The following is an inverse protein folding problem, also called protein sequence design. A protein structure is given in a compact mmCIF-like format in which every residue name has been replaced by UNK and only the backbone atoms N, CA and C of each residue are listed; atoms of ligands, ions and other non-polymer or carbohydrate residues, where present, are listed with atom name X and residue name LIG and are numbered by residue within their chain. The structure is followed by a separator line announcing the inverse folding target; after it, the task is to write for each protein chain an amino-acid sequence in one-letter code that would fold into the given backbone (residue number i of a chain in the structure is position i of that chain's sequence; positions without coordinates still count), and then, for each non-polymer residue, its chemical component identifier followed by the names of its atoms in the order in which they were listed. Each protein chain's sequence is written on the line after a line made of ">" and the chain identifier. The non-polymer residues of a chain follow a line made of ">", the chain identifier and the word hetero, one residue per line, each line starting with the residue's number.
data_IF_110983213758
#
_entry.id   IF_110983213758
#
_cell.length_a   1.000
_cell.length_b   1.000
_cell.length_c   1.000
_cell.angle_alpha   90.00
_cell.angle_beta   90.00
_cell.angle_gamma   90.00
#
_symmetry.space_group_name_H-M   'P 1'
#
loop_
_entity.id
_entity.type
_entity.pdbx_description
1 polymer ?
#
# COMPACT_ATOMS: atom_id res chain seq x y z
N UNK A 1 -75.63 13.77 36.58
CA UNK A 1 -75.41 13.66 34.78
C UNK A 1 -73.83 12.59 34.62
N UNK A 2 -73.61 11.52 34.71
CA UNK A 2 -72.62 10.59 34.90
C UNK A 2 -71.95 10.84 33.56
N UNK A 3 -70.71 11.03 33.11
CA UNK A 3 -69.81 11.44 31.77
C UNK A 3 -69.07 9.82 31.70
N UNK A 4 -69.14 9.56 31.40
CA UNK A 4 -68.69 7.55 30.99
C UNK A 4 -67.75 8.02 29.83
N UNK A 5 -66.18 8.09 30.45
CA UNK A 5 -64.93 8.02 29.68
C UNK A 5 -64.56 6.84 29.26
N UNK A 6 -64.72 6.61 27.50
CA UNK A 6 -64.39 5.78 26.90
C UNK A 6 -62.81 5.85 26.74
N UNK A 7 -62.12 4.80 27.86
CA UNK A 7 -60.90 4.50 27.78
C UNK A 7 -60.55 3.30 26.42
N UNK A 8 -60.15 4.44 25.30
CA UNK A 8 -59.53 3.36 24.60
C UNK A 8 -57.89 2.62 24.75
N UNK A 9 -58.60 1.03 25.38
CA UNK A 9 -57.06 0.63 25.41
C UNK A 9 -56.67 0.25 24.25
N UNK A 10 -55.48 0.98 23.85
CA UNK A 10 -54.50 1.23 23.34
C UNK A 10 -53.42 -0.06 23.46
N UNK A 11 -53.70 -1.72 23.17
CA UNK A 11 -52.99 -2.37 23.11
C UNK A 11 -51.72 -2.38 23.01
N UNK A 12 -50.90 -1.89 24.00
CA UNK A 12 -49.18 -1.69 24.23
C UNK A 12 -48.87 -3.34 23.72
N UNK A 13 -48.67 -3.56 22.24
CA UNK A 13 -47.53 -4.62 22.07
C UNK A 13 -46.22 -4.35 22.21
N UNK A 14 -45.75 -5.21 23.27
CA UNK A 14 -44.36 -5.32 23.77
C UNK A 14 -44.23 -6.54 23.18
N UNK A 15 -42.49 -6.25 22.38
CA UNK A 15 -42.28 -7.33 21.75
C UNK A 15 -41.20 -8.56 23.17
N UNK A 16 -41.78 -9.87 22.86
CA UNK A 16 -41.77 -10.89 23.56
C UNK A 16 -39.70 -10.92 23.65
N UNK A 17 -39.54 -11.47 24.87
CA UNK A 17 -37.68 -11.73 25.56
C UNK A 17 -37.39 -12.95 24.36
N UNK A 18 -38.52 -13.72 24.00
CA UNK A 18 -37.96 -14.69 23.05
C UNK A 18 -38.42 -14.33 21.75
N UNK A 19 -38.52 -13.76 21.09
CA UNK A 19 -38.82 -12.40 19.79
C UNK A 19 -37.16 -12.34 19.30
N UNK A 20 -36.74 -12.07 20.66
CA UNK A 20 -35.58 -11.39 20.83
C UNK A 20 -34.33 -12.08 20.44
N UNK A 21 -34.44 -12.91 21.50
CA UNK A 21 -33.65 -14.03 21.61
C UNK A 21 -33.13 -14.62 20.56
N UNK A 22 -34.84 -15.31 19.38
CA UNK A 22 -34.33 -16.10 18.11
C UNK A 22 -33.47 -14.96 17.32
N UNK A 23 -34.02 -13.93 16.82
CA UNK A 23 -33.26 -12.65 16.35
C UNK A 23 -31.86 -12.81 16.24
N UNK A 24 -31.46 -12.69 17.87
CA UNK A 24 -29.73 -12.41 18.52
C UNK A 24 -29.31 -13.83 17.71
N UNK A 25 -29.96 -14.92 18.00
CA UNK A 25 -29.09 -16.20 17.66
C UNK A 25 -29.09 -16.37 15.82
N UNK A 26 -30.48 -15.86 15.67
CA UNK A 26 -29.34 -15.85 13.70
C UNK A 26 -28.60 -14.92 13.37
N UNK A 27 -28.37 -13.64 13.76
CA UNK A 27 -27.66 -13.04 13.69
C UNK A 27 -26.45 -13.15 13.99
N UNK A 28 -25.95 -13.75 15.54
CA UNK A 28 -25.33 -14.55 15.71
C UNK A 28 -24.48 -15.49 14.90
N UNK A 29 -25.21 -16.44 14.42
CA UNK A 29 -24.80 -17.29 13.40
C UNK A 29 -24.23 -16.76 12.47
N UNK A 30 -25.02 -15.46 11.51
CA UNK A 30 -24.46 -14.79 10.26
C UNK A 30 -23.14 -14.17 10.49
N UNK A 31 -23.00 -13.63 11.86
CA UNK A 31 -21.78 -13.16 11.70
C UNK A 31 -20.83 -14.19 12.03
N UNK A 32 -21.07 -15.28 12.87
CA UNK A 32 -19.57 -15.66 12.49
C UNK A 32 -19.16 -16.67 11.49
N UNK A 33 -19.86 -16.37 10.24
CA UNK A 33 -19.28 -16.74 8.94
C UNK A 33 -19.02 -15.73 8.04
N UNK A 34 -20.08 -14.53 8.55
CA UNK A 34 -19.03 -13.05 7.70
C UNK A 34 -18.07 -12.81 8.24
N UNK A 35 -17.26 -12.79 9.08
CA UNK A 35 -16.44 -12.09 9.85
C UNK A 35 -14.70 -12.17 8.75
N UNK A 36 -15.01 -13.81 8.89
CA UNK A 36 -13.56 -14.34 8.31
C UNK A 36 -14.00 -14.14 6.55
N UNK A 37 -14.82 -14.04 6.15
CA UNK A 37 -14.95 -13.95 4.40
C UNK A 37 -14.65 -12.90 4.31
N UNK A 38 -15.56 -11.91 5.25
CA UNK A 38 -15.06 -10.43 4.79
C UNK A 38 -13.45 -9.88 5.00
N UNK A 39 -13.08 -10.25 6.25
CA UNK A 39 -11.26 -10.14 6.50
C UNK A 39 -10.70 -10.80 5.19
N UNK A 40 -10.95 -12.15 5.24
CA UNK A 40 -10.54 -12.23 3.43
C UNK A 40 -10.41 -11.47 2.44
N UNK A 41 -11.77 -10.77 1.92
CA UNK A 41 -11.99 -10.22 1.22
C UNK A 41 -11.27 -9.05 1.02
N UNK A 42 -11.68 -8.55 2.24
CA UNK A 42 -11.02 -6.70 2.70
C UNK A 42 -9.29 -7.52 2.44
N UNK A 43 -8.42 -7.95 2.67
CA UNK A 43 -7.08 -8.34 2.26
C UNK A 43 -6.76 -8.85 1.36
N UNK A 44 -7.64 -9.02 0.32
CA UNK A 44 -7.56 -9.19 -1.41
C UNK A 44 -7.42 -8.06 -1.78
N UNK A 45 -8.72 -7.28 -1.25
CA UNK A 45 -9.04 -6.35 -2.32
C UNK A 45 -8.01 -5.00 -1.12
N UNK A 46 -7.39 -5.34 -0.28
CA UNK A 46 -6.23 -4.53 -0.06
C UNK A 46 -4.96 -4.79 -1.26
N UNK A 47 -4.17 -5.81 -1.43
CA UNK A 47 -3.22 -6.36 -2.52
C UNK A 47 -4.01 -6.12 -3.86
N UNK A 48 -4.57 -5.90 -4.45
CA UNK A 48 -5.63 -5.71 -5.47
C UNK A 48 -5.47 -4.31 -5.89
N UNK A 49 -5.49 -3.49 -4.90
CA UNK A 49 -5.53 -2.10 -5.10
C UNK A 49 -4.13 -1.46 -5.11
N UNK A 50 -3.10 -1.99 -3.98
CA UNK A 50 -2.10 -1.94 -3.82
C UNK A 50 -1.34 -2.12 -5.09
N UNK A 51 -1.50 -3.81 -5.94
CA UNK A 51 -1.01 -3.65 -7.35
C UNK A 51 -1.07 -2.80 -7.98
N UNK A 52 -2.51 -2.40 -8.52
CA UNK A 52 -2.73 -1.78 -9.39
C UNK A 52 -2.22 -0.09 -9.13
N UNK A 53 -2.01 0.50 -7.81
CA UNK A 53 -1.16 1.64 -7.32
C UNK A 53 0.40 1.64 -7.87
N UNK A 54 0.80 0.05 -7.56
CA UNK A 54 2.28 0.09 -7.94
C UNK A 54 2.73 -0.27 -10.01
N UNK A 55 1.73 -0.60 -10.44
CA UNK A 55 1.77 -0.49 -11.81
C UNK A 55 1.79 1.15 -12.07
N UNK A 56 0.52 1.79 -11.50
CA UNK A 56 0.04 3.12 -12.24
C UNK A 56 1.97 4.12 -11.71
N UNK A 57 2.43 3.93 -10.53
CA UNK A 57 3.70 4.40 -10.39
C UNK A 57 4.64 4.13 -10.96
N UNK A 58 4.94 2.83 -11.62
CA UNK A 58 5.54 2.46 -12.94
C UNK A 58 5.85 3.34 -13.51
N UNK A 59 4.44 3.44 -14.39
CA UNK A 59 4.15 4.10 -15.67
C UNK A 59 4.21 5.05 -15.69
N UNK A 60 3.81 5.95 -14.63
CA UNK A 60 4.14 7.28 -14.57
C UNK A 60 5.32 8.05 -14.39
N UNK A 61 6.51 7.07 -13.48
CA UNK A 61 7.76 6.99 -13.61
C UNK A 61 8.47 6.96 -14.97
N UNK A 62 8.12 5.48 -15.83
CA UNK A 62 8.49 5.63 -16.79
C UNK A 62 8.20 6.67 -18.20
N UNK A 63 7.00 7.40 -18.33
CA UNK A 63 6.43 8.08 -18.72
C UNK A 63 7.29 9.48 -18.21
N UNK A 64 7.28 9.59 -16.84
CA UNK A 64 8.08 10.88 -16.71
C UNK A 64 9.80 11.10 -17.40
N UNK A 65 10.24 9.38 -17.70
CA UNK A 65 11.49 9.49 -18.01
C UNK A 65 11.83 9.57 -19.63
N UNK A 66 10.71 9.16 -20.07
CA UNK A 66 10.34 8.86 -21.60
C UNK A 66 10.45 10.83 -22.03
N UNK A 67 9.20 11.64 -20.97
CA UNK A 67 9.72 13.15 -21.52
C UNK A 67 10.93 14.12 -21.21
N UNK A 68 11.38 13.77 -20.29
CA UNK A 68 12.53 13.90 -19.86
C UNK A 68 13.94 13.03 -19.16
N UNK A 69 14.80 13.01 -20.16
CA UNK A 69 15.50 12.45 -19.60
C UNK A 69 17.22 12.81 -18.40
N UNK A 70 16.74 13.89 -18.75
CA UNK A 70 17.63 14.58 -17.09
C UNK A 70 16.99 14.69 -15.55
N UNK A 71 15.73 13.89 -15.79
CA UNK A 71 15.73 13.13 -14.64
C UNK A 71 16.12 11.75 -14.13
N UNK A 72 16.87 11.78 -14.88
CA UNK A 72 18.26 10.45 -14.85
C UNK A 72 19.22 11.24 -14.89
N UNK A 73 19.62 12.76 -14.60
CA UNK A 73 21.20 13.37 -15.11
C UNK A 73 21.55 13.70 -13.85
N UNK A 74 22.69 12.74 -13.70
CA UNK A 74 23.56 12.73 -12.41
C UNK A 74 24.96 13.82 -12.18
N UNK A 75 24.38 14.95 -13.36
CA UNK A 75 25.68 15.41 -13.46
C UNK A 75 26.53 16.25 -12.85
N UNK A 76 26.11 15.84 -11.57
CA UNK A 76 27.57 16.45 -9.79
C UNK A 76 27.54 14.68 -9.18
N UNK A 77 28.29 13.88 -9.69
CA UNK A 77 28.60 12.95 -8.87
C UNK A 77 29.36 11.87 -9.69
N UNK A 78 30.82 12.02 -9.09
CA UNK A 78 32.13 11.54 -9.74
C UNK A 78 32.33 10.22 -10.03
N UNK A 79 31.24 9.26 -9.11
CA UNK A 79 31.40 7.80 -9.06
C UNK A 79 30.32 7.08 -9.56
N UNK A 80 30.42 6.11 -9.89
CA UNK A 80 29.91 5.05 -10.36
C UNK A 80 28.51 4.41 -9.81
N UNK A 81 27.66 4.93 -8.87
CA UNK A 81 26.92 4.41 -7.75
C UNK A 81 25.37 5.05 -8.13
N UNK A 82 24.92 4.96 -9.20
CA UNK A 82 23.76 6.33 -9.60
C UNK A 82 22.52 5.67 -10.07
N UNK A 83 21.67 6.42 -8.93
CA UNK A 83 20.02 5.88 -8.45
C UNK A 83 19.77 7.09 -8.09
N UNK A 84 18.05 6.83 -9.19
CA UNK A 84 17.01 7.61 -8.61
C UNK A 84 16.14 7.19 -7.99
N UNK A 85 15.40 8.34 -7.32
CA UNK A 85 14.51 7.49 -6.19
C UNK A 85 13.04 8.67 -6.40
N UNK A 86 11.60 8.34 -7.17
CA UNK A 86 10.69 8.91 -7.49
C UNK A 86 9.83 8.40 -6.33
N UNK A 87 8.89 9.35 -5.73
CA UNK A 87 7.63 8.67 -4.81
C UNK A 87 6.59 9.36 -5.32
N UNK A 88 5.49 8.55 -6.16
CA UNK A 88 4.41 8.47 -6.12
C UNK A 88 3.21 8.89 -4.98
N UNK A 89 2.71 9.76 -5.47
CA UNK A 89 0.85 9.59 -4.28
C UNK A 89 0.23 9.25 -4.97
N UNK A 90 -0.37 8.40 -4.63
CA UNK A 90 -1.66 7.29 -4.69
C UNK A 90 -2.66 8.15 -4.83
N UNK A 91 -3.04 9.53 -3.84
CA UNK A 91 -4.14 10.09 -3.38
C UNK A 91 -4.33 11.19 -5.13
N UNK A 92 -3.42 11.45 -5.27
CA UNK A 92 -3.56 12.71 -6.21
C UNK A 92 -3.18 11.97 -7.68
N UNK A 93 -2.26 10.59 -7.52
CA UNK A 93 -2.01 10.00 -8.53
C UNK A 93 -0.78 10.24 -9.68
N UNK A 94 0.01 11.13 -8.77
CA UNK A 94 1.26 12.09 -9.70
C UNK A 94 2.61 11.98 -8.84
N UNK A 95 3.71 12.39 -9.16
CA UNK A 95 5.05 12.05 -8.50
C UNK A 95 5.25 13.20 -8.46
N UNK A 96 5.49 13.57 -6.96
CA UNK A 96 5.75 14.35 -6.04
C UNK A 96 7.19 14.95 -5.66
N UNK A 97 8.49 13.94 -6.31
CA UNK A 97 9.61 13.68 -5.82
C UNK A 97 10.45 13.30 -6.36
N UNK A 98 11.34 13.78 -7.69
CA UNK A 98 12.85 12.96 -8.18
C UNK A 98 13.95 13.35 -6.76
N UNK A 99 14.49 12.34 -6.85
CA UNK A 99 15.77 12.84 -5.71
C UNK A 99 16.47 11.95 -6.46
N UNK A 100 18.04 12.61 -6.84
CA UNK A 100 19.08 12.02 -7.07
C UNK A 100 20.09 11.85 -6.01
N UNK A 101 20.83 10.89 -5.79
CA UNK A 101 21.96 10.87 -4.69
C UNK A 101 22.39 10.06 -4.73
N UNK A 102 23.92 9.77 -4.02
CA UNK A 102 25.34 9.50 -3.97
C UNK A 102 24.79 8.07 -2.81
N UNK A 103 24.23 6.65 -3.59
CA UNK A 103 23.53 5.59 -2.92
C UNK A 103 22.53 5.52 -2.15
N UNK A 104 22.44 4.19 -1.54
CA UNK A 104 20.78 3.75 -0.77
C UNK A 104 20.71 4.98 0.39
N UNK A 105 22.11 4.88 1.27
CA UNK A 105 21.93 5.67 1.92
C UNK A 105 22.09 7.65 2.21
N UNK A 106 22.01 8.16 0.94
CA UNK A 106 22.40 9.49 0.58
C UNK A 106 21.30 10.67 0.30
N UNK A 107 20.48 9.84 -0.61
CA UNK A 107 19.12 10.04 -0.73
C UNK A 107 18.06 10.05 0.34
N UNK A 108 17.50 11.40 0.76
CA UNK A 108 16.60 10.94 1.83
C UNK A 108 14.90 12.15 1.73
N UNK A 109 13.95 11.42 1.74
CA UNK A 109 12.53 12.03 1.65
C UNK A 109 12.18 12.75 3.11
N UNK A 110 11.02 13.56 3.08
CA UNK A 110 10.65 14.16 4.32
C UNK A 110 9.01 13.52 3.82
N UNK A 111 8.63 12.72 4.68
CA UNK A 111 7.01 12.43 5.09
C UNK A 111 6.26 12.79 6.24
N UNK A 112 5.31 13.71 6.50
CA UNK A 112 5.15 13.73 7.59
C UNK A 112 5.69 14.33 9.20
N UNK A 113 6.80 15.50 7.91
CA UNK A 113 7.72 16.24 8.82
C UNK A 113 8.47 15.35 9.51
N UNK A 114 8.94 14.23 9.24
CA UNK A 114 10.19 13.47 9.00
C UNK A 114 10.87 13.49 8.15
N UNK A 115 12.67 13.23 8.57
CA UNK A 115 13.13 13.02 7.00
C UNK A 115 13.69 11.48 7.23
N UNK A 116 13.78 10.73 6.10
CA UNK A 116 14.25 9.44 6.36
C UNK A 116 14.64 9.26 4.95
N UNK A 117 16.00 8.11 5.27
CA UNK A 117 16.25 7.61 3.67
C UNK A 117 15.29 6.91 3.05
N UNK A 118 15.44 6.73 1.88
CA UNK A 118 14.47 5.79 0.81
C UNK A 118 14.41 4.62 1.69
N UNK A 119 15.14 3.47 1.32
CA UNK A 119 15.36 2.62 2.38
C UNK A 119 14.69 2.74 3.56
N UNK A 120 14.73 3.38 4.66
CA UNK A 120 13.84 3.25 5.75
C UNK A 120 12.43 3.30 5.34
N UNK A 121 12.01 4.43 4.52
CA UNK A 121 10.70 5.04 4.30
C UNK A 121 9.93 3.57 3.15
N UNK A 122 10.84 2.54 2.58
CA UNK A 122 10.31 1.55 1.49
C UNK A 122 9.90 0.48 2.05
N UNK A 123 10.60 0.09 3.86
CA UNK A 123 10.52 -0.57 4.68
C UNK A 123 9.34 -0.32 5.50
N UNK A 124 8.75 1.41 5.57
CA UNK A 124 7.97 2.05 6.39
C UNK A 124 6.56 1.02 5.05
N UNK A 125 6.75 1.92 4.05
CA UNK A 125 5.62 1.68 3.19
C UNK A 125 5.11 0.45 2.67
N UNK A 126 6.29 -0.59 2.85
CA UNK A 126 6.17 -1.50 2.59
C UNK A 126 5.26 -2.95 3.99
N UNK A 127 5.88 -2.06 5.32
CA UNK A 127 5.13 -2.41 6.49
C UNK A 127 3.16 -1.98 6.57
N UNK A 128 3.36 -0.85 6.05
CA UNK A 128 1.70 -0.53 5.79
C UNK A 128 1.20 -1.30 4.96
N UNK A 129 1.86 -1.43 3.37
CA UNK A 129 1.08 -2.48 2.44
C UNK A 129 0.25 -3.97 3.19
N UNK A 130 0.96 -4.18 4.15
CA UNK A 130 0.63 -5.37 5.08
C UNK A 130 -1.36 -5.14 5.44
N UNK A 131 -1.16 -4.05 5.41
CA UNK A 131 -2.63 -4.22 6.63
C UNK A 131 -3.89 -2.88 5.71
N UNK A 132 -3.01 -2.33 4.92
CA UNK A 132 -4.10 -1.12 4.32
C UNK A 132 -3.11 -0.95 2.66
N UNK A 133 -4.16 -0.01 1.83
CA UNK A 133 -3.54 0.56 1.02
C UNK A 133 -2.64 1.90 1.21
N UNK A 134 -1.83 1.57 0.29
CA UNK A 134 -0.75 2.31 0.85
C UNK A 134 -0.80 3.75 0.06
N UNK A 135 -0.49 4.97 0.85
CA UNK A 135 -0.30 6.27 0.48
C UNK A 135 0.79 6.77 -0.60
N UNK A 136 1.76 6.06 -0.67
CA UNK A 136 2.71 6.67 -0.95
C UNK A 136 3.63 5.32 -1.98
N UNK A 137 4.60 5.02 -3.05
CA UNK A 137 5.00 4.29 -3.57
C UNK A 137 6.19 4.94 -4.21
N UNK A 138 6.98 4.07 -3.51
CA UNK A 138 8.51 4.42 -4.06
C UNK A 138 9.24 3.71 -5.54
N UNK A 139 9.50 4.32 -6.25
CA UNK A 139 10.16 3.56 -7.17
C UNK A 139 11.18 4.23 -7.24
N UNK A 140 12.13 3.14 -7.86
CA UNK A 140 13.76 2.76 -7.76
C UNK A 140 14.32 2.91 -8.88
N UNK A 141 15.07 3.74 -9.72
CA UNK A 141 15.53 3.16 -10.89
C UNK A 141 16.85 3.30 -11.28
N UNK A 142 17.60 2.22 -11.27
CA UNK A 142 19.09 1.99 -10.99
C UNK A 142 19.73 1.92 -12.40
N UNK A 143 21.11 2.52 -12.24
CA UNK A 143 21.61 2.53 -13.72
C UNK A 143 22.50 1.12 -14.00
N UNK A 144 22.68 0.89 -15.27
CA UNK A 144 23.22 -0.17 -16.11
C UNK A 144 24.59 -0.80 -15.58
N UNK A 145 24.84 -0.42 -14.70
CA UNK A 145 26.28 -0.91 -14.26
C UNK A 145 26.22 -1.72 -12.77
N UNK A 146 24.73 -1.00 -11.86
CA UNK A 146 24.64 -1.71 -10.50
C UNK A 146 23.47 -2.82 -10.83
N UNK A 147 22.90 -3.02 -12.31
CA UNK A 147 22.21 -4.08 -13.20
C UNK A 147 23.14 -5.58 -13.32
N UNK A 148 24.50 -5.12 -13.08
CA UNK A 148 25.64 -6.41 -12.97
C UNK A 148 26.14 -6.99 -11.71
N UNK A 149 25.81 -6.79 -11.47
CA UNK A 149 26.66 -6.74 -9.66
C UNK A 149 25.20 -6.58 -8.69
N UNK A 150 24.86 -6.20 -8.64
CA UNK A 150 23.95 -6.46 -6.69
C UNK A 150 22.24 -5.68 -7.30
N UNK A 151 21.73 -6.36 -8.96
CA UNK A 151 19.93 -5.49 -8.98
C UNK A 151 19.46 -6.44 -9.74
N UNK A 152 18.66 -7.29 -10.05
CA UNK A 152 17.91 -7.66 -11.24
C UNK A 152 17.07 -7.40 -11.75
N UNK A 153 16.50 -5.87 -11.50
CA UNK A 153 15.66 -5.12 -12.54
C UNK A 153 16.04 -3.34 -12.16
N UNK A 154 15.60 -3.23 -13.80
CA UNK A 154 16.10 -1.13 -13.38
C UNK A 154 15.08 -0.96 -12.92
N UNK A 155 14.31 -1.16 -13.13
CA UNK A 155 12.66 -0.85 -12.04
C UNK A 155 12.29 -1.28 -10.86
N UNK A 156 12.07 -0.53 -9.56
CA UNK A 156 11.75 -1.39 -8.89
C UNK A 156 10.35 -0.46 -7.66
N UNK A 157 9.95 -1.03 -6.76
CA UNK A 157 9.11 -0.36 -5.62
C UNK A 157 9.52 -1.23 -5.00
N UNK A 158 8.55 -0.34 -3.78
CA UNK A 158 8.33 -0.07 -2.58
C UNK A 158 6.91 0.30 -2.41
N UNK A 159 5.76 -0.37 -1.44
CA UNK A 159 5.82 -2.15 -1.78
C UNK A 159 6.40 -2.49 -3.35
N UNK A 160 6.52 -3.46 -2.74
CA UNK A 160 6.21 -4.27 -4.14
C UNK A 160 5.46 -6.38 -3.61
N UNK A 161 4.95 -6.93 -4.15
CA UNK A 161 4.07 -7.90 -4.38
C UNK A 161 5.31 -9.15 -4.88
N UNK A 162 5.19 -10.40 -4.20
CA UNK A 162 5.53 -11.54 -5.13
C UNK A 162 4.38 -12.44 -5.87
N UNK A 163 4.88 -12.81 -6.42
CA UNK A 163 3.62 -14.09 -7.57
C UNK A 163 2.72 -14.52 -6.39
N UNK A 164 2.64 -14.77 -5.66
CA UNK A 164 1.92 -15.38 -4.25
C UNK A 164 1.18 -14.19 -3.76
N UNK A 165 1.07 -13.10 -4.30
CA UNK A 165 0.44 -11.77 -3.28
C UNK A 165 0.60 -11.13 -1.97
N UNK A 166 2.18 -12.27 -1.69
CA UNK A 166 2.63 -11.54 -0.57
C UNK A 166 3.65 -10.58 -0.49
N UNK A 167 4.00 -9.35 0.48
CA UNK A 167 5.22 -8.75 0.63
C UNK A 167 6.27 -9.44 0.40
N UNK A 168 7.15 -8.54 -0.51
CA UNK A 168 8.49 -9.04 -0.43
C UNK A 168 8.73 -8.81 0.58
N UNK A 169 9.25 -7.36 0.99
CA UNK A 169 9.54 -7.21 2.33
C UNK A 169 9.34 -7.64 3.53
N UNK A 170 10.31 -8.57 4.10
CA UNK A 170 9.90 -9.58 5.53
C UNK A 170 10.69 -8.96 6.52
N UNK A 171 11.23 -7.56 6.84
CA UNK A 171 11.50 -7.44 7.89
C UNK A 171 12.79 -7.13 7.93
N UNK A 172 13.17 -6.45 9.19
CA UNK A 172 14.20 -5.82 9.56
C UNK A 172 15.43 -5.73 8.28
N UNK A 173 16.57 -6.85 8.38
CA UNK A 173 17.36 -5.37 7.18
C UNK A 173 17.15 -6.07 5.87
N UNK A 174 16.14 -6.10 5.39
CA UNK A 174 15.91 -6.98 4.19
C UNK A 174 15.80 -5.84 2.91
N UNK A 175 15.97 -6.12 1.69
CA UNK A 175 15.92 -5.20 1.33
C UNK A 175 13.89 -4.52 0.65
N UNK A 176 13.51 -3.77 1.08
CA UNK A 176 12.35 -3.44 0.86
C UNK A 176 11.61 -2.95 -0.67
N UNK A 177 12.83 -2.95 -1.44
CA UNK A 177 12.73 -2.52 -3.30
C UNK A 177 12.51 -4.07 -3.44
N UNK A 178 11.74 -4.12 -4.73
CA UNK A 178 11.92 -5.57 -5.53
C UNK A 178 12.88 -6.01 -6.06
N UNK A 179 12.89 -7.54 -6.29
CA UNK A 179 13.52 -8.70 -5.96
C UNK A 179 14.82 -8.16 -6.04
N UNK A 180 15.32 -9.17 -4.95
CA UNK A 180 16.70 -8.94 -4.56
C UNK A 180 17.73 -9.90 -5.95
N UNK A 181 18.94 -9.41 -6.14
CA UNK A 181 19.85 -10.01 -6.76
C UNK A 181 19.86 -11.62 -6.78
N UNK A 182 18.95 -11.97 -8.44
CA UNK A 182 18.97 -13.81 -8.50
C UNK A 182 17.46 -13.74 -8.52
N UNK A 183 16.19 -12.79 -8.50
CA UNK A 183 15.21 -13.25 -8.58
C UNK A 183 14.65 -12.83 -9.52
N UNK A 184 14.08 -13.81 -10.63
CA UNK A 184 13.36 -13.69 -11.31
C UNK A 184 12.12 -13.01 -11.83
N UNK A 185 11.45 -12.61 -10.54
CA UNK A 185 10.19 -12.43 -10.51
C UNK A 185 9.44 -10.90 -10.88
N UNK A 186 9.51 -10.53 -12.10
CA UNK A 186 8.71 -9.23 -12.63
C UNK A 186 6.78 -9.36 -12.78
N UNK A 187 7.14 -8.91 -11.41
CA UNK A 187 5.19 -8.61 -11.08
C UNK A 187 4.71 -7.16 -11.19
#
# INVERSE_FOLDING_TARGET
>A
MNFKKSGSNKYKSGFTLAELLVVVAIIGILVAISIPVFTSQRQKAIVAANKANIRAARAAVVAALYDDTSKLDMTTVQNDTDISYFVYDVKSGTIEITVSGKGFNGAAYTYNGTTQNFNAWGKYFSDQAKTKVCDKIIVYVGNEKDMTTRNSAMIQTAPYYTENDEIGYKGGGSNPFGPGAGSSTAG
#
